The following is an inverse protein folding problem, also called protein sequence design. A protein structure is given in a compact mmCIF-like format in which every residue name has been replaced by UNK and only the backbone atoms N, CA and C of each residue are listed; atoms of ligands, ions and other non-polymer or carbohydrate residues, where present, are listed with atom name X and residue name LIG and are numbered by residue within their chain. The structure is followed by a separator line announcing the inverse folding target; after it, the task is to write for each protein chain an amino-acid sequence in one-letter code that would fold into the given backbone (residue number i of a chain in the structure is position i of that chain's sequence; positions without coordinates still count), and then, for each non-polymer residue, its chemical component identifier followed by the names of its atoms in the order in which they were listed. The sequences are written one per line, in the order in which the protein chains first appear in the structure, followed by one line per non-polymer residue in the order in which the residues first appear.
data_IF_537332440185
#
_entry.id   IF_537332440185
#
_cell.length_a   1.000
_cell.length_b   1.000
_cell.length_c   1.000
_cell.angle_alpha   90.00
_cell.angle_beta   90.00
_cell.angle_gamma   90.00
#
_symmetry.space_group_name_H-M   'P 1'
#
loop_
_entity.id
_entity.type
_entity.pdbx_description
1 polymer ?
#
# COMPACT_ATOMS: atom_id res chain seq x y z
N UNK A 1 72.97 2.08 -23.52
CA UNK A 1 71.37 1.64 -22.46
C UNK A 1 70.31 1.74 -23.29
N UNK A 2 69.53 0.27 -23.18
CA UNK A 2 68.79 0.23 -24.45
C UNK A 2 67.50 1.19 -24.45
N UNK A 3 67.25 2.31 -25.29
CA UNK A 3 66.25 2.91 -25.20
C UNK A 3 64.47 2.33 -24.85
N UNK A 4 64.65 0.99 -25.42
CA UNK A 4 63.49 0.54 -26.03
C UNK A 4 62.83 0.24 -24.45
N UNK A 5 63.50 -0.09 -23.51
CA UNK A 5 62.85 -0.79 -21.88
C UNK A 5 62.11 0.82 -21.65
N UNK A 6 62.35 1.87 -21.92
CA UNK A 6 61.87 3.55 -21.58
C UNK A 6 60.40 3.29 -22.32
N UNK A 7 60.57 3.21 -22.93
CA UNK A 7 59.11 3.53 -24.23
C UNK A 7 58.23 2.62 -24.13
N UNK A 8 58.87 0.89 -23.61
CA UNK A 8 58.13 -0.09 -23.33
C UNK A 8 57.20 0.09 -21.74
N UNK A 9 57.55 0.87 -20.94
CA UNK A 9 57.47 1.68 -19.44
C UNK A 9 56.48 2.00 -19.39
N UNK A 10 56.62 2.75 -20.57
CA UNK A 10 55.72 4.20 -20.51
C UNK A 10 54.35 4.17 -21.39
N UNK A 11 54.16 3.23 -22.41
CA UNK A 11 52.95 2.77 -22.91
C UNK A 11 51.76 1.87 -22.25
N UNK A 12 52.94 0.94 -21.18
CA UNK A 12 52.47 0.02 -20.28
C UNK A 12 51.51 1.09 -18.99
N UNK A 13 52.43 2.18 -18.72
CA UNK A 13 51.89 3.27 -17.37
C UNK A 13 50.59 3.98 -18.20
N UNK A 14 50.42 4.23 -19.98
CA UNK A 14 49.80 4.99 -20.72
C UNK A 14 48.47 4.11 -20.61
N UNK A 15 48.80 3.02 -20.89
CA UNK A 15 47.20 1.98 -21.07
C UNK A 15 46.76 1.73 -19.47
N UNK A 16 47.27 1.54 -18.37
CA UNK A 16 46.91 1.50 -16.84
C UNK A 16 46.00 2.32 -16.56
N UNK A 17 46.80 3.73 -16.81
CA UNK A 17 45.56 4.88 -16.70
C UNK A 17 44.54 5.10 -17.62
N UNK A 18 44.55 4.82 -18.39
CA UNK A 18 43.36 4.84 -19.26
C UNK A 18 42.50 3.78 -18.91
N UNK A 19 42.93 2.46 -18.47
CA UNK A 19 41.97 1.36 -18.13
C UNK A 19 41.29 1.53 -16.49
N UNK A 20 42.44 2.94 -15.49
CA UNK A 20 42.06 3.44 -14.64
C UNK A 20 41.15 4.20 -14.81
N UNK A 21 40.88 5.33 -15.32
CA UNK A 21 40.03 6.47 -16.28
C UNK A 21 38.52 5.24 -16.68
N UNK A 22 38.47 4.48 -17.23
CA UNK A 22 37.31 4.21 -18.18
C UNK A 22 36.70 3.39 -16.63
N UNK A 23 37.69 2.68 -15.80
CA UNK A 23 36.89 1.91 -14.76
C UNK A 23 36.05 2.48 -13.30
N UNK A 24 36.81 4.27 -13.54
CA UNK A 24 35.97 5.21 -12.61
C UNK A 24 35.10 5.84 -13.57
N UNK A 25 34.92 5.99 -14.36
CA UNK A 25 33.82 6.16 -15.28
C UNK A 25 33.13 5.31 -15.13
N UNK A 26 32.95 3.93 -15.09
CA UNK A 26 32.01 2.74 -15.07
C UNK A 26 31.44 2.65 -13.88
N UNK A 27 32.32 3.39 -12.49
CA UNK A 27 31.57 3.16 -11.42
C UNK A 27 30.73 4.45 -11.17
N UNK A 28 31.30 5.63 -11.71
CA UNK A 28 30.31 7.01 -11.91
C UNK A 28 29.03 6.93 -12.87
N UNK A 29 28.58 5.99 -13.73
CA UNK A 29 27.75 5.81 -14.61
C UNK A 29 26.78 4.81 -13.82
N UNK A 30 26.50 4.61 -12.86
CA UNK A 30 25.48 3.90 -11.93
C UNK A 30 24.87 5.04 -11.63
N UNK A 31 23.83 6.05 -12.25
CA UNK A 31 22.88 6.73 -12.09
C UNK A 31 21.49 5.87 -12.11
N UNK A 32 22.04 4.46 -11.78
CA UNK A 32 20.59 3.77 -11.34
C UNK A 32 20.24 4.56 -9.77
N UNK A 33 19.66 4.98 -9.93
CA UNK A 33 18.74 5.39 -8.75
C UNK A 33 19.35 4.08 -7.02
N UNK A 34 19.51 4.36 -6.62
CA UNK A 34 19.94 3.55 -5.33
C UNK A 34 18.83 2.46 -4.89
N UNK A 35 18.87 0.98 -4.65
CA UNK A 35 17.58 0.32 -4.49
C UNK A 35 16.67 0.51 -3.63
N UNK A 36 17.31 1.21 -3.08
CA UNK A 36 16.48 2.16 -1.91
C UNK A 36 15.30 3.44 -2.32
N UNK A 37 15.69 4.35 -3.37
CA UNK A 37 14.97 4.97 -3.71
C UNK A 37 14.15 4.49 -5.04
N UNK A 38 14.66 2.84 -5.74
CA UNK A 38 14.06 2.04 -6.35
C UNK A 38 12.68 1.86 -5.58
N UNK A 39 13.04 1.35 -4.42
CA UNK A 39 12.30 0.97 -3.05
C UNK A 39 10.87 1.87 -2.63
N UNK A 40 11.37 3.29 -2.58
CA UNK A 40 10.86 4.31 -1.75
C UNK A 40 9.97 4.75 -3.42
N UNK A 41 10.02 4.30 -4.46
CA UNK A 41 9.43 5.04 -5.84
C UNK A 41 8.23 3.57 -6.25
N UNK A 42 8.84 2.49 -5.51
CA UNK A 42 7.73 1.44 -5.42
C UNK A 42 7.12 0.97 -4.09
N UNK A 43 6.90 1.91 -3.15
CA UNK A 43 6.40 2.17 -2.15
C UNK A 43 4.42 2.11 -2.34
N UNK A 44 4.19 1.22 -3.30
CA UNK A 44 2.58 0.79 -3.72
C UNK A 44 1.97 2.28 -3.98
N UNK A 45 2.66 2.79 -4.89
CA UNK A 45 1.68 3.78 -6.03
C UNK A 45 0.18 3.95 -5.49
N UNK A 46 -0.20 5.28 -4.98
CA UNK A 46 -1.08 5.51 -4.65
C UNK A 46 -1.90 5.50 -6.14
N UNK A 47 -2.92 5.00 -6.45
CA UNK A 47 -4.23 4.72 -7.70
C UNK A 47 -5.04 5.95 -7.15
N UNK A 48 -4.58 6.89 -7.89
CA UNK A 48 -5.14 8.00 -7.72
C UNK A 48 -6.99 8.15 -8.29
N UNK A 49 -6.93 7.12 -9.28
CA UNK A 49 -8.53 6.94 -9.83
C UNK A 49 -9.02 6.37 -8.34
N UNK A 50 -9.00 5.20 -7.49
CA UNK A 50 -9.35 4.17 -6.66
C UNK A 50 -9.00 5.48 -5.61
N UNK A 51 -8.49 6.47 -5.49
CA UNK A 51 -8.72 7.35 -4.09
C UNK A 51 -9.66 8.51 -4.70
N UNK A 52 -10.05 9.07 -6.09
CA UNK A 52 -10.81 10.13 -6.21
C UNK A 52 -12.80 9.34 -6.49
N UNK A 53 -12.29 8.22 -6.57
CA UNK A 53 -13.36 7.09 -6.20
C UNK A 53 -14.07 7.43 -4.79
N UNK A 54 -13.28 6.87 -4.33
CA UNK A 54 -12.89 7.16 -3.05
C UNK A 54 -13.87 8.38 -2.01
N UNK A 55 -13.06 9.40 -2.05
CA UNK A 55 -13.29 10.47 -1.93
C UNK A 55 -14.83 10.96 -1.38
N UNK A 56 -15.72 10.22 -2.55
CA UNK A 56 -17.39 10.80 -3.05
C UNK A 56 -18.15 9.79 -2.01
N UNK A 57 -17.91 8.62 -1.52
CA UNK A 57 -17.88 8.16 -0.50
C UNK A 57 -17.50 8.21 1.11
N UNK A 58 -16.51 9.92 1.54
CA UNK A 58 -16.23 9.78 2.74
C UNK A 58 -17.61 10.67 3.81
N UNK A 59 -17.81 9.89 4.63
CA UNK A 59 -18.99 10.31 5.64
C UNK A 59 -18.53 11.71 6.54
N UNK A 60 -19.41 12.37 6.37
CA UNK A 60 -19.16 13.64 6.91
C UNK A 60 -18.84 13.94 8.15
N UNK A 61 -19.05 13.03 9.15
CA UNK A 61 -18.62 12.94 10.47
C UNK A 61 -17.81 11.54 10.48
N UNK A 62 -16.79 10.97 10.98
CA UNK A 62 -16.25 9.59 11.31
C UNK A 62 -17.53 8.98 12.26
N UNK A 63 -18.06 7.91 12.26
CA UNK A 63 -18.60 7.11 13.05
C UNK A 63 -18.48 6.03 13.82
N UNK A 64 -18.59 6.20 14.95
CA UNK A 64 -18.06 4.94 15.69
C UNK A 64 -18.59 3.21 15.39
N UNK A 65 -17.41 2.55 15.61
CA UNK A 65 -18.23 0.81 15.35
C UNK A 65 -18.92 0.46 16.64
N UNK A 66 -20.03 -0.15 16.71
CA UNK A 66 -20.88 -0.25 17.87
C UNK A 66 -19.64 -1.31 18.74
N UNK A 67 -19.66 -1.22 19.98
CA UNK A 67 -18.55 -2.38 20.84
C UNK A 67 -17.37 -2.60 20.54
N UNK A 68 -16.51 -1.11 19.30
CA UNK A 68 -15.12 -0.93 19.16
C UNK A 68 -14.80 0.44 19.36
N UNK A 69 -14.64 0.90 20.58
CA UNK A 69 -14.55 2.49 20.68
C UNK A 69 -13.04 3.02 19.77
N UNK A 70 -12.50 2.31 20.27
CA UNK A 70 -10.89 2.29 19.26
C UNK A 70 -11.26 2.57 17.58
N UNK A 71 -12.62 2.32 16.91
CA UNK A 71 -12.22 2.33 15.79
C UNK A 71 -13.86 3.02 15.00
N UNK A 72 -13.61 3.83 13.68
CA UNK A 72 -14.54 4.59 13.28
C UNK A 72 -14.63 4.22 11.70
N UNK A 73 -15.71 4.03 10.92
CA UNK A 73 -16.13 4.31 9.72
C UNK A 73 -15.48 5.44 9.36
N UNK A 74 -15.18 5.81 7.90
CA UNK A 74 -15.06 6.97 7.63
C UNK A 74 -15.02 7.37 5.89
N UNK A 75 -15.41 6.03 5.28
CA UNK A 75 -16.34 5.91 4.19
C UNK A 75 -17.30 4.84 3.67
N UNK A 76 -18.03 5.00 3.05
CA UNK A 76 -19.23 3.81 3.00
C UNK A 76 -19.60 3.97 1.38
N UNK A 77 -19.50 2.75 0.53
CA UNK A 77 -20.16 3.05 -0.64
C UNK A 77 -21.24 1.92 -0.49
N UNK A 78 -22.32 2.00 -0.77
CA UNK A 78 -23.21 1.40 -1.39
C UNK A 78 -22.78 0.49 -2.48
N UNK A 79 -23.53 -0.29 -2.84
CA UNK A 79 -23.61 -1.58 -3.66
C UNK A 79 -24.66 -1.40 -4.37
N UNK A 80 -25.29 -1.49 -5.88
CA UNK A 80 -26.46 -1.99 -6.34
C UNK A 80 -26.59 -3.49 -6.32
N UNK A 81 -27.40 -3.95 -6.76
CA UNK A 81 -28.07 -5.43 -6.78
C UNK A 81 -27.04 -6.05 -7.62
N UNK A 82 -26.76 -5.81 -8.38
CA UNK A 82 -25.60 -5.93 -9.64
C UNK A 82 -24.47 -6.49 -8.90
N UNK A 83 -24.31 -5.80 -7.52
CA UNK A 83 -22.53 -6.20 -6.94
C UNK A 83 -22.98 -7.57 -6.27
N UNK A 84 -22.08 -8.74 -6.10
CA UNK A 84 -21.86 -9.74 -4.99
C UNK A 84 -21.57 -9.44 -3.57
N UNK A 85 -21.46 -8.07 -3.41
CA UNK A 85 -21.61 -6.93 -2.36
C UNK A 85 -22.52 -5.87 -1.79
N UNK A 86 -22.99 -5.76 -0.52
CA UNK A 86 -24.01 -5.19 -0.24
C UNK A 86 -23.21 -4.13 -0.19
N UNK A 87 -21.97 -3.77 0.25
CA UNK A 87 -21.42 -2.06 1.39
C UNK A 87 -20.10 -2.84 1.45
N UNK A 88 -19.35 -1.85 0.98
CA UNK A 88 -17.52 -1.31 1.39
C UNK A 88 -17.70 -0.37 2.32
N UNK A 89 -16.35 -0.61 3.32
CA UNK A 89 -16.26 0.56 4.31
C UNK A 89 -14.91 0.78 4.18
N UNK A 90 -14.56 1.52 4.50
CA UNK A 90 -12.91 2.37 4.57
C UNK A 90 -13.30 2.55 6.46
N UNK A 91 -12.76 1.44 7.48
CA UNK A 91 -12.52 1.35 8.89
C UNK A 91 -11.12 2.30 9.53
N UNK A 92 -11.27 2.99 10.59
CA UNK A 92 -10.04 3.38 10.85
C UNK A 92 -9.80 3.09 11.98
N UNK A 93 -8.88 2.35 12.47
CA UNK A 93 -8.37 1.79 13.88
C UNK A 93 -7.62 2.71 14.46
N UNK A 94 -7.71 3.29 15.87
CA UNK A 94 -6.87 5.05 16.54
C UNK A 94 -5.60 4.32 16.52
N UNK A 95 -4.88 5.17 16.57
CA UNK A 95 -3.44 5.97 16.41
C UNK A 95 -2.67 4.90 17.08
N UNK A 96 -2.17 3.99 16.71
CA UNK A 96 -0.55 2.86 17.51
C UNK A 96 0.64 3.44 16.94
N UNK A 97 1.74 3.32 17.82
CA UNK A 97 3.39 3.41 17.31
C UNK A 97 3.40 3.60 16.27
N UNK A 98 2.70 2.36 15.39
CA UNK A 98 2.79 1.73 13.75
C UNK A 98 2.28 2.98 12.72
N UNK A 99 1.56 3.46 13.34
CA UNK A 99 0.30 3.95 12.49
C UNK A 99 -0.07 5.18 13.06
N UNK A 100 0.55 6.46 13.41
CA UNK A 100 0.26 7.53 14.54
C UNK A 100 -0.74 8.09 14.12
N UNK A 101 -1.22 8.06 12.60
CA UNK A 101 -2.24 8.76 11.57
C UNK A 101 -3.61 7.80 12.11
N UNK A 102 -3.60 6.62 12.42
CA UNK A 102 -4.58 5.50 12.32
C UNK A 102 -4.30 4.63 11.28
N UNK A 103 -4.84 3.53 11.50
CA UNK A 103 -4.58 2.24 10.83
C UNK A 103 -6.07 1.81 10.27
N UNK A 104 -5.39 1.66 8.50
CA UNK A 104 -7.08 1.52 8.27
C UNK A 104 -7.86 0.89 7.22
N UNK A 105 -8.32 -0.08 7.08
CA UNK A 105 -8.78 -1.18 6.62
C UNK A 105 -9.99 -1.04 5.88
N UNK A 106 -9.70 -1.55 4.69
CA UNK A 106 -10.63 -1.54 3.94
C UNK A 106 -11.46 -3.15 3.95
N UNK A 107 -12.42 -2.75 3.78
CA UNK A 107 -13.83 -4.31 3.78
C UNK A 107 -14.43 -4.28 2.56
N UNK A 108 -15.18 -5.29 2.69
CA UNK A 108 -16.07 -5.60 1.35
C UNK A 108 -17.18 -6.63 2.51
N UNK A 109 -18.81 -6.44 2.56
CA UNK A 109 -19.72 -7.17 3.36
C UNK A 109 -20.80 -7.60 2.26
N UNK A 110 -20.80 -8.56 2.07
CA UNK A 110 -22.44 -9.51 1.95
C UNK A 110 -23.09 -9.89 3.00
N UNK A 111 -23.60 -8.51 3.24
CA UNK A 111 -24.25 -8.63 4.66
C UNK A 111 -25.70 -9.80 4.67
N UNK A 112 -26.17 -9.86 2.99
CA UNK A 112 -27.35 -11.06 3.40
C UNK A 112 -26.60 -12.52 3.72
N UNK A 113 -25.60 -12.78 3.33
CA UNK A 113 -24.95 -13.82 2.96
C UNK A 113 -24.12 -14.44 3.93
N UNK A 114 -23.61 -13.49 4.58
CA UNK A 114 -22.96 -13.24 6.33
C UNK A 114 -21.29 -13.55 5.63
N UNK A 115 -20.91 -13.25 4.47
CA UNK A 115 -19.44 -12.85 4.14
C UNK A 115 -18.98 -11.52 4.35
N UNK A 116 -17.80 -11.47 4.46
CA UNK A 116 -16.88 -10.43 4.27
C UNK A 116 -15.79 -10.73 3.82
N UNK A 117 -14.62 -9.47 3.06
CA UNK A 117 -13.78 -9.75 2.33
C UNK A 117 -12.25 -8.93 3.18
N UNK A 118 -11.32 -8.89 3.53
CA UNK A 118 -10.55 -8.09 3.83
C UNK A 118 -9.38 -7.77 2.65
N UNK A 119 -10.15 -6.45 2.20
CA UNK A 119 -9.09 -6.28 0.76
C UNK A 119 -7.87 -5.47 0.91
N UNK A 120 -7.53 -4.88 1.87
CA UNK A 120 -6.25 -4.48 1.82
C UNK A 120 -6.32 -3.42 3.42
N UNK A 121 -5.04 -3.32 4.64
CA UNK A 121 -5.05 -2.14 5.85
C UNK A 121 -3.43 -1.80 4.99
N UNK A 122 -3.58 -0.40 5.95
CA UNK A 122 -2.70 0.37 5.58
C UNK A 122 -3.04 1.21 6.44
N UNK A 123 -1.83 2.51 6.52
CA UNK A 123 -1.82 3.50 7.58
C UNK A 123 -2.28 4.56 6.86
N UNK A 124 -2.92 4.47 6.02
CA UNK A 124 -3.67 5.88 5.43
C UNK A 124 -4.85 5.22 4.57
N UNK A 125 -5.98 5.64 4.56
CA UNK A 125 -6.74 5.33 3.56
C UNK A 125 -6.86 5.30 2.26
N UNK A 126 -6.14 5.93 1.95
CA UNK A 126 -5.55 6.52 0.14
C UNK A 126 -5.19 4.78 -0.11
N UNK A 127 -3.58 4.79 0.85
CA UNK A 127 -3.21 3.61 0.46
C UNK A 127 -3.83 2.19 0.90
N UNK A 128 -4.69 2.08 2.11
CA UNK A 128 -5.88 1.24 2.08
C UNK A 128 -6.70 0.77 1.12
N UNK A 129 -7.16 1.84 -0.09
CA UNK A 129 -8.04 1.84 -1.44
C UNK A 129 -7.04 1.50 -2.61
N UNK A 130 -5.62 1.97 -2.47
CA UNK A 130 -5.32 2.34 -3.55
C UNK A 130 -4.13 0.42 -3.92
N UNK A 131 -3.68 -0.17 -2.85
CA UNK A 131 -3.30 -1.28 -2.98
C UNK A 131 -4.42 -2.45 -2.85
N UNK A 132 -5.12 -2.94 -3.22
CA UNK A 132 -6.30 -3.69 -3.63
C UNK A 132 -5.36 -4.77 -3.96
N UNK A 133 -5.01 -5.73 -2.53
CA UNK A 133 -4.85 -7.22 -2.51
C UNK A 133 -5.90 -8.25 -2.71
N UNK A 134 -6.08 -9.02 -3.91
CA UNK A 134 -7.32 -9.85 -4.12
C UNK A 134 -7.45 -10.43 -2.70
N UNK A 135 -8.60 -9.72 -2.29
CA UNK A 135 -8.71 -10.43 -0.14
C UNK A 135 -9.20 -11.39 -0.13
N UNK A 136 -9.06 -12.58 1.15
CA UNK A 136 -9.61 -13.94 1.04
C UNK A 136 -11.13 -13.42 1.98
N UNK A 137 -11.74 -13.64 1.27
CA UNK A 137 -13.44 -13.83 1.38
C UNK A 137 -13.41 -14.40 2.31
N UNK A 138 -14.04 -14.57 3.63
CA UNK A 138 -14.31 -14.94 5.22
C UNK A 138 -15.52 -15.34 5.41
N UNK A 139 -16.18 -15.97 5.90
CA UNK A 139 -17.12 -16.18 6.51
C UNK A 139 -17.86 -15.69 7.80
N UNK A 140 -18.55 -15.35 8.41
CA UNK A 140 -18.53 -14.47 9.36
C UNK A 140 -18.26 -15.11 10.57
N UNK A 141 -19.34 -16.38 10.45
CA UNK A 141 -19.16 -17.39 11.70
C UNK A 141 -17.56 -17.92 12.44
N UNK A 142 -16.95 -17.70 11.27
CA UNK A 142 -15.54 -18.31 11.31
C UNK A 142 -14.49 -16.92 12.00
N UNK A 143 -15.18 -16.09 11.94
CA UNK A 143 -14.20 -14.41 12.17
C UNK A 143 -14.07 -14.12 13.81
N UNK A 144 -13.14 -13.33 14.01
CA UNK A 144 -12.77 -13.06 15.36
C UNK A 144 -13.92 -12.50 16.19
N UNK A 145 -14.03 -11.77 16.80
CA UNK A 145 -15.06 -11.15 17.92
C UNK A 145 -15.05 -9.23 16.97
N UNK A 146 -13.85 -9.05 16.80
CA UNK A 146 -13.54 -7.79 16.90
C UNK A 146 -14.65 -7.35 15.05
N UNK A 147 -14.11 -8.53 14.04
CA UNK A 147 -14.94 -8.38 12.65
C UNK A 147 -16.21 -8.38 12.72
N UNK A 148 -16.89 -9.98 14.12
CA UNK A 148 -18.46 -9.73 13.98
C UNK A 148 -18.49 -8.70 14.21
N UNK A 149 -18.52 -7.34 15.09
CA UNK A 149 -19.14 -6.09 15.69
C UNK A 149 -18.67 -5.18 14.06
N UNK A 150 -17.97 -5.80 13.31
CA UNK A 150 -17.38 -4.57 12.45
C UNK A 150 -18.69 -5.29 11.56
N UNK A 151 -19.10 -6.17 11.20
CA UNK A 151 -19.60 -7.01 10.17
C UNK A 151 -20.97 -6.13 10.74
N UNK A 152 -21.68 -7.07 11.55
CA UNK A 152 -22.97 -6.21 12.35
C UNK A 152 -23.91 -5.28 12.33
N UNK A 153 -22.62 -4.23 12.77
CA UNK A 153 -22.61 -2.74 12.49
C UNK A 153 -23.05 -2.49 11.24
N UNK A 154 -21.85 -2.65 10.34
CA UNK A 154 -22.14 -1.92 8.87
C UNK A 154 -23.12 -2.17 8.25
N UNK A 155 -23.51 -3.80 8.18
CA UNK A 155 -24.71 -4.52 8.07
C UNK A 155 -25.74 -3.27 8.29
N UNK A 156 -25.53 -3.68 9.17
CA UNK A 156 -27.38 -2.90 10.11
C UNK A 156 -27.48 -1.41 9.60
N UNK A 157 -26.40 -0.47 9.88
CA UNK A 157 -26.32 0.87 9.68
C UNK A 157 -26.38 1.15 8.05
N UNK A 158 -26.00 0.42 6.79
CA UNK A 158 -25.08 0.90 5.87
C UNK A 158 -26.06 0.13 4.51
N UNK A 159 -26.49 -1.38 4.76
CA UNK A 159 -26.98 -1.93 3.72
C UNK A 159 -28.27 -1.98 3.25
N UNK A 160 -28.64 -1.05 3.93
CA UNK A 160 -30.16 -0.93 3.99
C UNK A 160 -30.50 0.54 3.08
#
# INVERSE_FOLDING_TARGET
MNPFSKALLAAIIIVFAIWLLSFRNKLASDNSLPAAEIWLANRTLIDEASVAEWRKYQLLREEPVSGLPDETVTHVRRHSFVSAWDVSAIIKEQASPAYPDGYYKWRQFDCAKGWYNRLNESGSWQRAVSSHRRGSAKYIQGADRREKLEFDDICTKYAK
#
